data_IF_823693804214
#
_entry.id   IF_823693804214
#
_cell.length_a   1.000
_cell.length_b   1.000
_cell.length_c   1.000
_cell.angle_alpha   90.00
_cell.angle_beta   90.00
_cell.angle_gamma   90.00
#
_symmetry.space_group_name_H-M   'P 1'
#
loop_
_entity.id
_entity.type
_entity.pdbx_description
1 polymer ?
#
# COMPACT_ATOMS: atom_id res chain seq x y z
N UNK A 1 1.93 -17.98 -19.65
CA UNK A 1 2.72 -17.64 -19.80
C UNK A 1 3.65 -17.13 -18.57
N UNK A 2 5.36 -17.51 -18.85
CA UNK A 2 5.92 -17.27 -17.19
C UNK A 2 6.85 -15.91 -17.64
N UNK A 3 6.42 -14.93 -16.43
CA UNK A 3 7.65 -14.00 -16.97
C UNK A 3 8.67 -13.93 -16.71
N UNK A 4 9.65 -13.40 -17.16
CA UNK A 4 11.02 -13.13 -16.76
C UNK A 4 11.10 -12.76 -15.49
N UNK A 5 12.27 -12.82 -14.73
CA UNK A 5 12.60 -11.99 -14.09
C UNK A 5 12.79 -10.90 -13.90
N UNK A 6 13.12 -10.37 -14.96
CA UNK A 6 13.19 -8.76 -15.44
C UNK A 6 11.57 -8.65 -15.03
N UNK A 7 10.79 -8.65 -16.08
CA UNK A 7 9.78 -8.79 -16.14
C UNK A 7 9.04 -8.69 -14.74
N UNK A 8 9.17 -9.63 -13.83
CA UNK A 8 8.71 -9.40 -12.70
C UNK A 8 9.33 -8.28 -11.47
N UNK A 9 10.37 -8.14 -11.61
CA UNK A 9 10.84 -7.00 -11.08
C UNK A 9 10.60 -5.37 -11.42
N UNK A 10 10.21 -4.94 -12.78
CA UNK A 10 9.00 -3.83 -13.46
C UNK A 10 7.84 -3.82 -13.16
N UNK A 11 7.55 -4.94 -12.74
CA UNK A 11 5.80 -5.33 -12.61
C UNK A 11 5.88 -4.99 -11.07
N UNK A 12 6.60 -5.37 -10.12
CA UNK A 12 6.19 -5.20 -8.82
C UNK A 12 6.58 -3.54 -8.51
N UNK A 13 7.77 -2.80 -9.12
CA UNK A 13 8.43 -1.86 -9.03
C UNK A 13 7.01 -0.77 -9.58
N UNK A 14 6.35 -1.05 -10.89
CA UNK A 14 5.62 0.00 -11.25
C UNK A 14 4.66 -0.41 -10.18
N UNK A 15 3.68 -1.09 -9.70
CA UNK A 15 3.07 -1.55 -8.61
C UNK A 15 3.09 -0.86 -7.07
N UNK A 16 4.54 -0.86 -6.54
CA UNK A 16 5.07 -0.14 -5.58
C UNK A 16 5.25 1.09 -5.56
N UNK A 17 5.04 2.05 -6.94
CA UNK A 17 5.39 2.74 -7.32
C UNK A 17 3.83 3.88 -7.32
N UNK A 18 2.75 2.93 -7.83
CA UNK A 18 1.68 3.19 -7.88
C UNK A 18 0.90 3.68 -6.31
N UNK A 19 1.07 2.07 -5.52
CA UNK A 19 0.71 2.38 -3.91
C UNK A 19 1.69 3.65 -2.97
N UNK A 20 2.60 3.71 -3.69
CA UNK A 20 3.18 5.28 -3.04
C UNK A 20 2.40 6.57 -3.26
N UNK A 21 2.40 6.41 -4.72
CA UNK A 21 1.53 8.05 -4.92
C UNK A 21 0.24 7.96 -4.62
N UNK A 22 -0.52 6.57 -4.41
CA UNK A 22 -1.90 6.62 -3.50
C UNK A 22 -1.98 6.98 -2.08
N UNK A 23 -0.60 6.23 -1.42
CA UNK A 23 -0.64 6.31 -0.11
C UNK A 23 -0.05 8.07 0.31
N UNK A 24 0.76 8.53 -1.13
CA UNK A 24 0.94 10.09 -0.80
C UNK A 24 -0.60 11.05 -0.62
N UNK A 25 -1.40 10.53 -1.66
CA UNK A 25 -2.85 11.39 -1.73
C UNK A 25 -3.26 10.91 -0.69
N UNK A 26 -3.63 10.01 0.08
CA UNK A 26 -4.11 9.72 1.10
C UNK A 26 -3.52 10.63 2.33
N UNK A 27 -2.31 10.31 2.51
CA UNK A 27 -1.83 11.32 3.53
C UNK A 27 -2.28 13.18 3.46
N UNK A 28 -2.37 13.79 2.24
CA UNK A 28 -2.49 14.83 1.99
C UNK A 28 -3.66 15.04 2.35
N UNK A 29 -5.34 14.40 1.63
CA UNK A 29 -6.24 14.52 1.49
C UNK A 29 -6.55 14.27 3.38
N UNK A 30 -6.08 13.36 3.98
CA UNK A 30 -6.30 13.22 5.74
C UNK A 30 -5.50 14.70 6.57
N UNK A 31 -4.90 15.04 5.78
CA UNK A 31 -3.82 16.40 6.42
C UNK A 31 -5.22 17.48 6.23
N UNK A 32 -5.64 17.28 4.97
CA UNK A 32 -6.86 18.77 5.12
C UNK A 32 -8.02 18.27 5.44
N UNK A 33 -8.52 17.60 6.43
CA UNK A 33 -9.58 16.79 6.69
C UNK A 33 -10.25 17.69 8.16
N UNK A 34 -9.45 18.69 8.31
CA UNK A 34 -9.76 19.93 8.69
C UNK A 34 -10.39 21.08 8.20
N UNK A 35 -10.55 21.03 7.17
CA UNK A 35 -11.12 21.50 6.03
C UNK A 35 -12.47 21.05 4.86
N UNK A 36 -12.99 20.47 5.81
CA UNK A 36 -13.96 19.42 5.19
C UNK A 36 -15.38 20.20 6.37
N UNK A 37 -16.23 19.78 5.89
CA UNK A 37 -17.66 20.26 6.79
C UNK A 37 -17.93 19.18 6.94
N UNK A 38 -18.73 20.17 8.63
CA UNK A 38 -18.80 18.66 9.27
C UNK A 38 -19.65 17.64 9.00
N UNK A 39 -20.56 17.95 8.35
CA UNK A 39 -21.89 17.16 7.49
C UNK A 39 -20.81 16.56 6.49
N UNK A 40 -20.61 16.45 6.09
CA UNK A 40 -19.64 15.79 4.75
C UNK A 40 -18.03 14.47 5.61
N UNK A 41 -17.88 15.29 6.64
CA UNK A 41 -16.94 14.97 7.30
C UNK A 41 -16.85 12.95 7.51
N UNK A 42 -18.35 12.51 7.85
CA UNK A 42 -18.36 10.79 8.06
C UNK A 42 -18.27 9.96 6.82
N UNK A 43 -18.61 10.99 5.62
CA UNK A 43 -18.95 10.40 3.89
C UNK A 43 -17.17 10.23 3.67
N UNK A 44 -16.29 11.70 4.24
CA UNK A 44 -15.39 11.71 3.69
C UNK A 44 -13.98 10.60 4.31
N UNK A 45 -14.47 10.45 6.02
CA UNK A 45 -13.89 9.21 6.57
C UNK A 45 -14.00 8.29 5.80
N UNK A 46 -15.09 7.99 5.07
CA UNK A 46 -15.88 6.23 5.06
C UNK A 46 -14.48 5.99 3.37
N UNK A 47 -15.05 7.24 2.72
CA UNK A 47 -14.04 6.84 1.84
C UNK A 47 -12.39 7.08 1.81
N UNK A 48 -11.83 7.38 2.49
CA UNK A 48 -10.19 7.24 3.47
C UNK A 48 -9.72 5.97 3.62
N UNK A 49 -11.53 5.37 4.53
CA UNK A 49 -10.83 3.94 5.01
C UNK A 49 -11.24 3.21 3.80
N UNK A 50 -12.51 3.27 3.21
CA UNK A 50 -12.07 2.30 1.92
C UNK A 50 -11.03 2.27 0.81
N UNK A 51 -10.53 3.31 0.89
CA UNK A 51 -9.02 3.55 0.38
C UNK A 51 -7.97 2.81 0.72
N UNK A 52 -8.02 2.94 2.34
CA UNK A 52 -6.80 2.09 2.65
C UNK A 52 -6.84 0.76 2.66
N UNK A 53 -8.54 -0.07 2.23
CA UNK A 53 -8.55 -1.42 2.11
C UNK A 53 -8.04 -1.94 1.07
N UNK A 54 -8.10 -1.34 -0.22
CA UNK A 54 -7.96 -1.18 -1.40
C UNK A 54 -6.39 -1.15 -1.52
N UNK A 55 -5.51 -0.58 -0.84
CA UNK A 55 -4.41 -0.18 -1.10
C UNK A 55 -3.42 -1.64 -0.32
N UNK A 56 -4.43 -2.39 0.80
CA UNK A 56 -4.19 -3.06 1.75
C UNK A 56 -3.91 -4.50 0.75
N UNK A 57 -5.23 -4.47 0.09
CA UNK A 57 -5.28 -5.69 -1.33
C UNK A 57 -4.13 -5.63 -2.27
N UNK A 58 -3.93 -4.29 -2.73
CA UNK A 58 -2.66 -4.57 -3.88
C UNK A 58 -1.37 -4.68 -3.02
N UNK A 59 -1.25 -4.05 -1.91
CA UNK A 59 -0.15 -4.64 -1.23
C UNK A 59 0.09 -6.04 -0.92
N UNK A 60 -0.83 -6.69 -0.16
CA UNK A 60 -1.23 -8.34 -0.30
C UNK A 60 -1.05 -9.12 -1.51
N UNK A 61 -1.09 -8.50 -2.95
CA UNK A 61 -1.52 -8.93 -3.83
C UNK A 61 0.57 -8.88 -4.42
N UNK A 62 1.02 -7.47 -4.09
CA UNK A 62 2.54 -7.67 -4.44
C UNK A 62 3.63 -8.77 -3.48
N UNK A 63 2.86 -8.96 -1.86
CA UNK A 63 3.60 -9.66 -1.38
C UNK A 63 3.86 -11.04 -1.72
N UNK A 64 2.28 -11.63 -2.42
CA UNK A 64 2.08 -12.90 -3.29
C UNK A 64 2.81 -13.13 -4.53
N UNK A 65 3.22 -11.60 -5.06
CA UNK A 65 4.08 -11.77 -6.25
C UNK A 65 5.63 -11.90 -5.64
N UNK A 66 5.70 -11.26 -4.68
CA UNK A 66 7.24 -11.79 -4.10
C UNK A 66 7.48 -12.78 -3.62
N UNK A 67 6.18 -13.38 -3.10
CA UNK A 67 6.48 -14.77 -2.52
C UNK A 67 7.24 -15.89 -3.84
N UNK A 68 6.04 -15.85 -4.81
CA UNK A 68 6.56 -16.95 -6.26
C UNK A 68 7.70 -16.13 -6.61
N UNK A 69 8.20 -15.26 -6.81
CA UNK A 69 9.48 -14.57 -7.29
C UNK A 69 10.90 -15.62 -6.64
N UNK A 70 10.62 -15.35 -5.38
CA UNK A 70 11.56 -16.11 -4.12
C UNK A 70 11.25 -17.54 -4.68
N UNK A 71 9.91 -18.25 -4.63
CA UNK A 71 10.11 -19.76 -5.38
C UNK A 71 10.48 -20.27 -6.46
N UNK A 72 10.70 -19.36 -7.46
CA UNK A 72 11.27 -20.05 -9.06
C UNK A 72 12.57 -18.89 -8.92
N UNK A 73 12.96 -18.14 -8.57
CA UNK A 73 14.13 -17.62 -8.85
C UNK A 73 15.49 -18.53 -7.83
N UNK A 74 16.30 -18.29 -8.56
CA UNK A 74 17.73 -18.97 -8.45
C UNK A 74 19.16 -17.89 -8.18
N UNK A 75 19.07 -17.51 -7.11
CA UNK A 75 20.51 -16.32 -7.00
C UNK A 75 20.48 -15.32 -6.53
N UNK A 76 21.43 -15.34 -5.37
CA UNK A 76 21.43 -14.52 -4.53
C UNK A 76 20.85 -13.41 -4.64
N UNK A 77 21.47 -12.64 -5.53
CA UNK A 77 20.74 -11.05 -6.14
C UNK A 77 19.86 -11.07 -5.98
N UNK A 78 18.28 -12.01 -6.51
CA UNK A 78 17.05 -12.34 -6.53
C UNK A 78 16.23 -11.90 -5.52
N UNK A 79 17.05 -12.89 -4.61
CA UNK A 79 16.70 -13.60 -3.31
C UNK A 79 17.37 -11.99 -2.54
N UNK A 80 18.40 -11.36 -2.29
CA UNK A 80 18.40 -9.88 -1.93
C UNK A 80 17.27 -8.78 -2.12
N UNK A 81 17.48 -8.51 -3.59
CA UNK A 81 16.39 -7.54 -4.16
C UNK A 81 15.02 -7.98 -3.04
N UNK A 82 14.74 -9.33 -3.44
CA UNK A 82 13.20 -9.76 -2.84
C UNK A 82 12.60 -9.50 -1.34
N UNK A 83 14.10 -9.81 -0.66
CA UNK A 83 13.96 -9.62 0.37
C UNK A 83 13.82 -8.08 0.80
N UNK A 84 15.14 -7.04 0.04
CA UNK A 84 14.84 -5.78 0.14
C UNK A 84 12.97 -4.84 -0.27
N UNK A 85 12.25 -5.52 -1.47
CA UNK A 85 11.68 -5.40 -1.54
C UNK A 85 10.42 -5.58 -0.66
N UNK A 86 10.44 -6.65 -0.13
CA UNK A 86 9.41 -7.37 0.74
C UNK A 86 8.90 -6.41 2.59
N UNK A 87 10.36 -5.78 2.58
CA UNK A 87 10.95 -4.98 3.63
C UNK A 87 9.87 -3.89 3.56
N UNK A 88 10.27 -3.16 2.09
CA UNK A 88 9.40 -2.15 1.29
C UNK A 88 7.86 -1.94 1.79
N UNK A 89 7.29 -3.52 0.80
CA UNK A 89 6.08 -3.83 1.29
C UNK A 89 5.32 -3.48 2.64
N UNK A 90 6.34 -4.26 3.40
CA UNK A 90 5.88 -4.44 5.39
C UNK A 90 6.08 -2.85 5.67
N UNK A 91 6.77 -2.27 5.48
CA UNK A 91 6.62 -0.56 5.86
C UNK A 91 5.67 0.12 5.24
N UNK A 92 4.89 0.02 4.09
CA UNK A 92 3.86 0.77 3.24
C UNK A 92 2.68 -0.20 4.29
N UNK A 93 2.35 -1.40 4.39
CA UNK A 93 1.02 -2.17 5.19
C UNK A 93 0.90 -1.21 6.56
N UNK A 94 2.71 -0.97 7.53
CA UNK A 94 2.19 -0.42 8.62
C UNK A 94 2.34 0.75 8.24
N UNK A 95 2.71 1.65 7.27
CA UNK A 95 1.90 3.03 6.87
C UNK A 95 0.46 3.34 6.63
N UNK A 96 -0.18 2.68 6.05
CA UNK A 96 -1.90 2.50 5.66
C UNK A 96 -2.52 1.87 6.53
N UNK A 97 -2.00 0.91 7.66
CA UNK A 97 -2.54 0.63 8.76
C UNK A 97 -2.46 1.65 9.99
N UNK A 98 -1.65 2.84 10.17
CA UNK A 98 -1.68 3.86 10.47
C UNK A 98 -2.47 4.70 9.96
N UNK A 99 -2.79 5.01 8.99
CA UNK A 99 -3.66 5.90 8.31
C UNK A 99 -5.27 5.56 8.93
N UNK A 100 -5.12 4.36 8.49
CA UNK A 100 -6.59 3.34 8.91
C UNK A 100 -6.89 3.65 10.26
N UNK A 101 -5.97 3.67 11.27
CA UNK A 101 -6.23 3.64 12.49
C UNK A 101 -6.65 5.16 13.34
N UNK A 102 -6.11 6.06 12.56
CA UNK A 102 -6.78 7.41 12.71
C UNK A 102 -7.53 7.99 12.37
N UNK A 103 -7.82 7.53 10.62
CA UNK A 103 -9.28 7.26 10.43
C UNK A 103 -9.75 6.81 11.47
N UNK A 104 -10.29 6.02 11.98
CA UNK A 104 -10.91 5.19 12.91
C UNK A 104 -11.33 6.17 14.23
N UNK A 105 -9.53 6.52 14.40
CA UNK A 105 -9.68 7.56 15.90
C UNK A 105 -10.71 8.77 15.40
N UNK A 106 -10.75 9.52 14.27
CA UNK A 106 -11.47 10.85 13.79
C UNK A 106 -13.13 10.85 13.82
N UNK A 107 -13.15 9.04 13.62
CA UNK A 107 -14.68 8.67 13.00
C UNK A 107 -15.25 8.40 14.94
N UNK A 108 -14.34 7.80 15.71
CA UNK A 108 -14.99 7.63 17.20
C UNK A 108 -14.98 9.17 18.01
N UNK A 109 -14.08 10.01 17.48
CA UNK A 109 -14.19 11.49 17.92
C UNK A 109 -15.24 12.28 16.98
N UNK A 110 -15.85 12.28 16.46
CA UNK A 110 -17.33 12.80 15.46
C UNK A 110 -18.22 12.81 16.34
#
# INVERSE_FOLDING_TARGET
MVLSVDQWFSCIEDKMSNIQAHMDALSTDLSGVDDVEEEELPAFLDDLDSRCDALLEELDGVAESLAELVAVADGDEVQAWAVAASARQASAVESVGRIQAHVADCKENL
#
